data_IF_946871934008
#
_entry.id   IF_946871934008
#
_cell.length_a   1.000
_cell.length_b   1.000
_cell.length_c   1.000
_cell.angle_alpha   90.00
_cell.angle_beta   90.00
_cell.angle_gamma   90.00
#
_symmetry.space_group_name_H-M   'P 1'
#
loop_
_entity.id
_entity.type
_entity.pdbx_description
1 polymer ?
#
# COMPACT_ATOMS: atom_id res chain seq x y z
N UNK A 1 2.41 -18.98 3.58
CA UNK A 1 1.61 -18.28 4.26
C UNK A 1 0.24 -19.21 4.00
N UNK A 2 -0.46 -19.95 4.82
CA UNK A 2 -1.71 -20.28 4.21
C UNK A 2 -2.59 -19.56 5.51
N UNK A 3 -3.65 -18.65 4.44
CA UNK A 3 -4.64 -17.98 5.56
C UNK A 3 -4.32 -16.25 4.86
N UNK A 4 -4.80 -15.92 3.83
CA UNK A 4 -5.21 -14.48 3.42
C UNK A 4 -6.37 -14.34 3.80
N UNK A 5 -6.74 -13.83 4.66
CA UNK A 5 -8.22 -13.21 5.07
C UNK A 5 -8.48 -12.11 3.23
N UNK A 6 -9.57 -12.76 2.63
CA UNK A 6 -9.53 -12.02 1.80
C UNK A 6 -11.30 -11.26 2.02
N UNK A 7 -11.57 -10.02 2.19
CA UNK A 7 -12.78 -9.60 2.10
C UNK A 7 -13.33 -8.76 1.27
N UNK A 8 -14.81 -8.38 1.49
CA UNK A 8 -15.60 -7.86 0.33
C UNK A 8 -16.10 -6.40 0.60
N UNK A 9 -16.22 -5.24 -0.08
CA UNK A 9 -16.20 -4.22 0.02
C UNK A 9 -17.12 -3.77 1.84
N UNK A 10 -18.19 -4.57 1.32
CA UNK A 10 -19.47 -4.26 2.27
C UNK A 10 -18.46 -5.07 3.97
N UNK A 11 -17.57 -5.75 4.10
CA UNK A 11 -17.03 -6.32 5.21
C UNK A 11 -16.54 -5.23 5.85
N UNK A 12 -16.58 -4.05 6.31
CA UNK A 12 -15.91 -3.17 6.50
C UNK A 12 -15.20 -3.22 7.36
N UNK A 13 -15.76 -3.96 8.96
CA UNK A 13 -15.36 -3.96 10.10
C UNK A 13 -14.08 -5.38 10.31
N UNK A 14 -14.66 -6.09 9.47
CA UNK A 14 -14.01 -7.19 9.02
C UNK A 14 -12.42 -6.71 8.53
N UNK A 15 -12.46 -6.11 7.04
CA UNK A 15 -11.39 -5.31 6.84
C UNK A 15 -10.31 -4.37 7.61
N UNK A 16 -11.03 -3.49 8.54
CA UNK A 16 -10.06 -2.59 9.35
C UNK A 16 -9.55 -3.63 10.11
N UNK A 17 -10.26 -4.45 11.07
CA UNK A 17 -9.68 -5.65 11.84
C UNK A 17 -8.51 -6.34 11.49
N UNK A 18 -8.49 -6.39 10.24
CA UNK A 18 -7.24 -7.56 9.34
C UNK A 18 -6.20 -6.27 9.58
N UNK A 19 -6.70 -5.29 8.73
CA UNK A 19 -5.59 -3.96 8.31
C UNK A 19 -5.13 -3.59 9.89
N UNK A 20 -5.11 -3.33 10.68
CA UNK A 20 -4.90 -2.83 11.94
C UNK A 20 -4.04 -4.25 12.98
N UNK A 21 -4.37 -5.73 12.53
CA UNK A 21 -3.42 -6.80 12.99
C UNK A 21 -2.22 -6.50 11.93
N UNK A 22 -1.97 -6.69 10.68
CA UNK A 22 -1.32 -7.24 9.63
C UNK A 22 -0.77 -6.47 9.25
N UNK A 23 -1.20 -4.59 9.09
CA UNK A 23 -0.54 -3.55 8.37
C UNK A 23 -1.39 -3.31 6.97
N UNK A 24 -2.17 -4.70 6.75
CA UNK A 24 -2.36 -4.05 5.04
C UNK A 24 -3.47 -5.87 5.29
N UNK A 25 -4.65 -5.24 4.09
CA UNK A 25 -5.62 -5.84 3.98
C UNK A 25 -6.21 -6.57 2.04
N UNK A 26 -6.58 -7.39 1.83
CA UNK A 26 -7.00 -7.91 0.92
C UNK A 26 -8.42 -7.67 0.94
N UNK A 27 -8.89 -7.24 -0.27
CA UNK A 27 -10.52 -6.58 -0.51
C UNK A 27 -10.77 -6.99 -1.91
N UNK A 28 -11.48 -7.86 -2.49
CA UNK A 28 -11.81 -8.29 -3.98
C UNK A 28 -12.87 -7.24 -4.23
N UNK A 29 -12.95 -7.33 -5.32
CA UNK A 29 -14.48 -6.26 -6.32
C UNK A 29 -14.31 -5.36 -5.69
N UNK A 30 -13.32 -4.20 -5.51
CA UNK A 30 -13.55 -2.90 -5.15
C UNK A 30 -13.67 -2.10 -6.43
N UNK A 31 -13.68 -2.48 -7.56
CA UNK A 31 -14.09 -2.03 -9.05
C UNK A 31 -15.26 -3.06 -9.48
N UNK A 32 -16.08 -2.46 -9.94
CA UNK A 32 -17.15 -3.11 -11.16
C UNK A 32 -16.22 -2.86 -12.48
N UNK A 33 -17.00 -4.01 -13.03
CA UNK A 33 -15.96 -4.55 -14.37
C UNK A 33 -15.84 -3.35 -15.11
N UNK A 34 -16.75 -2.29 -15.11
CA UNK A 34 -16.36 -1.37 -15.96
C UNK A 34 -15.35 -0.40 -15.09
N UNK A 35 -15.26 0.06 -13.98
CA UNK A 35 -14.31 0.95 -13.76
C UNK A 35 -13.32 0.09 -13.57
N UNK A 36 -13.01 -1.51 -13.81
CA UNK A 36 -11.71 -2.28 -14.20
C UNK A 36 -11.39 -2.03 -15.67
N UNK A 37 -12.27 -2.15 -16.18
CA UNK A 37 -11.79 -1.87 -18.08
C UNK A 37 -12.04 -0.45 -18.39
N UNK A 38 -12.10 0.17 -17.62
CA UNK A 38 -11.24 1.76 -17.48
C UNK A 38 -10.12 2.16 -17.20
N UNK A 39 -10.11 1.34 -15.93
CA UNK A 39 -8.56 1.44 -15.55
C UNK A 39 -7.80 1.17 -16.11
N UNK A 40 -8.16 0.04 -16.55
CA UNK A 40 -6.91 -0.86 -17.46
C UNK A 40 -6.55 -0.16 -19.34
N UNK A 41 -7.67 0.20 -19.27
CA UNK A 41 -7.19 1.24 -20.25
C UNK A 41 -6.36 2.28 -19.72
N UNK A 42 -6.65 2.61 -18.59
CA UNK A 42 -5.91 4.21 -18.98
C UNK A 42 -4.48 3.99 -18.70
N UNK A 43 -3.97 3.13 -17.91
CA UNK A 43 -3.29 2.29 -17.70
C UNK A 43 -1.99 1.86 -18.91
N UNK A 44 -3.01 1.04 -19.65
CA UNK A 44 -2.01 0.35 -20.98
C UNK A 44 -2.14 1.76 -21.78
N UNK A 45 -2.78 2.81 -22.09
CA UNK A 45 -2.73 3.99 -22.53
C UNK A 45 -1.32 4.61 -22.16
N UNK A 46 -1.03 5.03 -20.83
CA UNK A 46 0.03 5.84 -19.87
C UNK A 46 1.02 5.15 -20.12
N UNK A 47 1.14 3.87 -20.17
CA UNK A 47 2.12 2.53 -20.30
C UNK A 47 2.94 2.85 -21.81
N UNK A 48 2.01 3.05 -23.07
CA UNK A 48 2.55 3.12 -24.35
C UNK A 48 2.97 4.72 -24.33
N UNK A 49 2.61 5.38 -23.25
CA UNK A 49 3.63 6.77 -23.68
C UNK A 49 4.58 6.62 -23.17
N UNK A 50 5.06 6.36 -21.56
CA UNK A 50 6.03 5.70 -21.47
C UNK A 50 7.13 5.08 -22.11
N UNK A 51 6.54 3.94 -22.83
CA UNK A 51 7.27 2.75 -23.75
C UNK A 51 8.23 3.76 -24.70
N UNK A 52 7.48 4.56 -25.50
CA UNK A 52 7.58 5.51 -26.64
C UNK A 52 8.65 6.64 -26.37
N UNK A 53 9.32 6.65 -25.21
CA UNK A 53 10.13 7.83 -24.84
C UNK A 53 11.70 6.88 -24.74
N UNK A 54 12.74 6.66 -25.80
CA UNK A 54 14.10 6.27 -24.85
C UNK A 54 14.68 6.47 -23.99
N UNK A 55 15.13 5.29 -23.46
CA UNK A 55 15.91 5.14 -22.24
C UNK A 55 17.58 5.58 -22.63
N UNK A 56 18.02 6.14 -21.22
CA UNK A 56 18.90 6.38 -21.23
C UNK A 56 20.09 5.32 -20.50
N UNK A 57 21.30 5.34 -21.54
CA UNK A 57 22.13 3.84 -20.76
C UNK A 57 21.53 2.71 -21.17
N UNK A 58 22.01 1.50 -20.39
CA UNK A 58 21.48 0.22 -20.40
C UNK A 58 19.73 0.07 -20.86
N UNK A 59 18.59 1.25 -20.19
CA UNK A 59 17.84 1.07 -19.89
C UNK A 59 16.52 1.06 -21.60
N UNK A 60 15.99 0.20 -21.70
CA UNK A 60 15.28 0.37 -22.49
C UNK A 60 14.59 1.64 -22.64
N UNK A 61 13.54 2.29 -21.49
CA UNK A 61 12.59 3.21 -21.71
C UNK A 61 13.42 4.21 -20.85
N UNK A 62 12.77 5.50 -20.50
CA UNK A 62 12.94 6.60 -19.44
C UNK A 62 12.75 5.88 -17.96
N UNK A 63 13.56 6.63 -17.07
CA UNK A 63 12.76 5.72 -15.82
C UNK A 63 13.83 6.83 -14.75
N UNK A 64 12.95 6.64 -13.90
CA UNK A 64 13.97 7.30 -12.60
C UNK A 64 15.29 6.48 -12.07
N UNK A 65 16.20 7.39 -11.52
CA UNK A 65 17.54 6.96 -11.02
C UNK A 65 17.06 5.73 -9.66
N UNK A 66 17.90 5.09 -9.71
CA UNK A 66 17.57 3.73 -8.38
C UNK A 66 16.37 3.10 -8.72
N UNK A 67 15.85 2.82 -9.42
CA UNK A 67 14.78 1.68 -9.77
C UNK A 67 15.74 0.08 -10.40
N UNK A 68 15.13 -0.98 -9.99
CA UNK A 68 15.50 -1.73 -10.38
C UNK A 68 15.25 -1.87 -12.30
N UNK A 69 15.77 -2.62 -13.31
CA UNK A 69 15.67 -2.76 -14.00
C UNK A 69 14.23 -3.25 -14.64
N UNK A 70 13.57 -3.12 -15.62
CA UNK A 70 12.03 -3.72 -16.10
C UNK A 70 11.67 -2.77 -14.99
N UNK A 71 11.30 -1.94 -14.15
CA UNK A 71 10.09 -1.60 -13.05
C UNK A 71 10.29 0.12 -13.41
N UNK A 72 9.00 0.59 -12.96
CA UNK A 72 8.76 1.59 -13.51
C UNK A 72 7.67 2.08 -12.83
N UNK A 73 7.39 3.16 -12.41
CA UNK A 73 6.15 4.22 -11.80
C UNK A 73 5.60 5.46 -12.75
N UNK A 74 4.33 4.81 -13.06
CA UNK A 74 3.13 5.91 -13.49
C UNK A 74 3.31 7.61 -13.23
N UNK A 75 3.59 7.65 -11.73
CA UNK A 75 3.68 8.80 -10.99
C UNK A 75 5.13 9.37 -11.29
N UNK A 76 6.12 8.52 -10.74
CA UNK A 76 7.34 9.21 -11.34
C UNK A 76 8.03 9.44 -12.62
N UNK A 77 7.36 8.83 -13.85
CA UNK A 77 7.13 9.22 -15.35
C UNK A 77 6.48 10.26 -15.85
N UNK A 78 5.56 10.67 -14.79
CA UNK A 78 4.62 11.79 -15.04
C UNK A 78 5.43 13.27 -14.56
N UNK A 79 5.29 14.37 -15.52
CA UNK A 79 5.66 15.69 -14.93
C UNK A 79 5.23 15.84 -13.37
N UNK A 80 3.78 15.79 -13.12
CA UNK A 80 3.64 15.88 -11.82
C UNK A 80 4.51 15.51 -10.30
N UNK A 81 5.06 13.98 -11.07
CA UNK A 81 5.25 12.99 -10.24
C UNK A 81 4.28 12.19 -9.36
N UNK A 82 3.20 12.18 -10.34
CA UNK A 82 1.84 11.89 -9.40
C UNK A 82 0.81 11.44 -11.15
N UNK A 83 -0.16 11.28 -10.28
CA UNK A 83 -1.51 10.83 -11.75
C UNK A 83 -2.19 11.87 -11.50
N UNK A 84 -3.09 12.16 -10.41
CA UNK A 84 -3.93 12.75 -9.92
C UNK A 84 -4.62 14.07 -11.05
N UNK A 85 -4.01 14.46 -12.18
CA UNK A 85 -4.21 15.40 -13.49
C UNK A 85 -4.72 14.48 -14.26
N UNK A 86 -4.88 12.94 -14.55
CA UNK A 86 -5.17 11.84 -15.74
C UNK A 86 -7.07 11.74 -15.22
N UNK A 87 -7.75 11.77 -15.41
CA UNK A 87 -9.14 11.80 -15.20
C UNK A 87 -9.30 10.24 -15.33
N UNK A 88 -8.64 9.32 -15.48
CA UNK A 88 -8.65 8.00 -15.18
C UNK A 88 -8.41 7.61 -13.42
N UNK A 89 -7.30 7.99 -13.33
CA UNK A 89 -6.51 8.23 -11.68
C UNK A 89 -7.35 8.85 -10.53
N UNK A 90 -7.83 10.18 -11.27
CA UNK A 90 -9.14 11.56 -10.43
C UNK A 90 -9.83 10.10 -10.33
N UNK A 91 -10.37 9.66 -11.38
CA UNK A 91 -11.69 8.64 -10.66
C UNK A 91 -12.11 7.63 -10.28
N UNK A 92 -10.76 7.34 -9.59
CA UNK A 92 -10.81 6.01 -8.53
C UNK A 92 -10.44 6.56 -7.14
N UNK A 93 -10.65 8.02 -6.79
CA UNK A 93 -10.66 8.92 -5.24
C UNK A 93 -12.21 8.81 -5.19
N UNK A 94 -12.24 8.61 -3.38
CA UNK A 94 -13.74 8.32 -2.85
C UNK A 94 -14.81 7.87 -3.52
N UNK A 95 -14.15 6.15 -4.12
CA UNK A 95 -15.07 5.15 -4.34
C UNK A 95 -16.07 4.78 -3.26
N UNK A 96 -17.01 4.05 -3.24
CA UNK A 96 -18.23 3.74 -2.22
C UNK A 96 -17.70 2.44 -2.05
N UNK A 97 -16.99 1.57 -2.70
CA UNK A 97 -16.77 0.40 -1.96
C UNK A 97 -15.12 0.52 -0.95
N UNK A 98 -14.63 1.74 -0.95
CA UNK A 98 -13.69 2.26 -0.45
C UNK A 98 -13.47 3.04 0.32
N UNK A 99 -14.08 3.97 0.48
CA UNK A 99 -14.71 5.39 1.48
C UNK A 99 -14.56 5.10 2.64
N UNK A 100 -16.06 3.65 3.13
CA UNK A 100 -16.17 3.46 4.08
C UNK A 100 -15.29 2.58 4.56
N UNK A 101 -14.41 2.10 4.22
CA UNK A 101 -12.85 0.92 4.68
C UNK A 101 -12.17 2.05 5.13
N UNK A 102 -11.30 2.96 4.20
CA UNK A 102 -10.60 3.84 4.69
C UNK A 102 -10.82 4.42 6.30
N UNK A 103 -12.08 5.41 5.63
CA UNK A 103 -12.75 6.22 6.86
C UNK A 103 -12.84 5.22 8.21
N UNK A 104 -13.18 4.02 8.36
CA UNK A 104 -12.63 3.02 9.59
C UNK A 104 -11.73 3.12 10.10
N UNK A 105 -10.64 2.66 9.43
CA UNK A 105 -9.54 2.49 9.51
C UNK A 105 -8.79 3.73 10.01
N UNK A 106 -9.55 4.72 9.54
CA UNK A 106 -8.65 6.20 10.26
C UNK A 106 -9.39 6.25 11.54
N UNK A 107 -10.83 6.02 11.55
CA UNK A 107 -12.05 6.59 12.83
C UNK A 107 -12.45 7.92 12.33
N UNK A 108 -11.90 8.64 11.35
CA UNK A 108 -12.55 9.64 10.76
C UNK A 108 -12.10 9.98 9.42
N UNK A 109 -13.34 10.58 8.45
CA UNK A 109 -13.72 11.01 7.42
C UNK A 109 -12.17 12.35 6.90
N UNK A 110 -12.27 12.80 8.03
CA UNK A 110 -10.80 13.95 7.90
C UNK A 110 -9.50 13.36 7.58
N UNK A 111 -9.22 12.50 6.35
CA UNK A 111 -8.22 13.06 5.74
C UNK A 111 -7.83 13.00 4.70
N UNK A 112 -7.00 12.81 3.83
CA UNK A 112 -6.94 13.90 2.48
C UNK A 112 -5.82 12.63 1.24
N UNK A 113 -6.41 12.99 0.16
CA UNK A 113 -5.25 12.38 -1.01
C UNK A 113 -3.98 13.10 -1.06
N UNK A 114 -3.10 11.93 -0.65
CA UNK A 114 -1.65 12.58 -0.65
C UNK A 114 -0.84 12.76 -2.02
N UNK A 115 -1.25 11.60 -3.15
CA UNK A 115 -1.00 11.01 -4.27
C UNK A 115 -1.47 10.30 -4.74
N UNK A 116 -0.93 10.10 -6.42
CA UNK A 116 -1.12 8.84 -6.63
C UNK A 116 -0.81 8.42 -8.11
N UNK A 117 -0.35 7.24 -8.49
CA UNK A 117 0.47 6.68 -8.96
C UNK A 117 0.13 5.11 -9.97
N UNK A 118 1.24 4.62 -9.39
CA UNK A 118 1.19 2.89 -10.00
C UNK A 118 2.46 2.14 -10.13
N UNK A 119 2.82 1.15 -10.14
CA UNK A 119 4.21 0.57 -10.11
C UNK A 119 3.84 -0.43 -11.20
N UNK A 120 4.81 -0.42 -12.59
CA UNK A 120 4.56 -1.15 -13.27
C UNK A 120 6.08 -2.17 -13.35
N UNK A 121 5.82 -3.33 -13.63
CA UNK A 121 7.13 -4.34 -13.91
C UNK A 121 6.65 -5.05 -14.89
N UNK A 122 7.66 -4.48 -16.12
CA UNK A 122 7.58 -5.12 -17.21
C UNK A 122 8.06 -6.68 -17.40
N UNK A 123 8.17 -7.25 -18.39
CA UNK A 123 8.54 -9.22 -18.85
C UNK A 123 10.25 -8.79 -18.50
N UNK A 124 11.02 -9.60 -17.81
CA UNK A 124 12.19 -9.20 -17.30
C UNK A 124 12.90 -8.19 -16.22
N UNK A 125 11.79 -8.47 -15.11
CA UNK A 125 12.19 -7.62 -13.85
C UNK A 125 12.19 -8.92 -13.01
N UNK A 126 13.16 -9.55 -13.30
CA UNK A 126 13.63 -10.86 -12.33
C UNK A 126 14.17 -10.42 -10.76
N UNK A 127 14.79 -9.53 -10.63
CA UNK A 127 15.31 -8.90 -9.32
C UNK A 127 13.53 -8.76 -8.03
N UNK A 128 13.70 -9.31 -6.99
CA UNK A 128 12.87 -8.48 -5.97
C UNK A 128 13.70 -7.08 -5.55
N UNK A 129 12.45 -6.06 -5.62
CA UNK A 129 12.56 -5.24 -4.40
C UNK A 129 12.77 -5.53 -3.28
N UNK A 130 13.48 -5.15 -2.51
CA UNK A 130 14.12 -5.25 -1.09
C UNK A 130 12.92 -4.69 -0.28
N UNK A 131 12.84 -5.30 0.63
CA UNK A 131 11.72 -4.86 1.63
C UNK A 131 12.02 -3.40 2.05
N UNK A 132 10.69 -2.82 1.85
CA UNK A 132 10.58 -1.22 2.87
C UNK A 132 9.30 -1.41 3.18
N UNK A 133 9.40 0.15 3.82
CA UNK A 133 8.22 0.88 4.28
C UNK A 133 8.42 1.68 2.85
N UNK A 134 7.40 2.42 2.32
CA UNK A 134 6.94 3.44 1.57
C UNK A 134 7.17 5.34 2.18
N UNK A 135 7.06 5.15 3.80
CA UNK A 135 7.02 5.98 4.24
C UNK A 135 7.89 6.04 5.91
N UNK A 136 8.42 6.93 6.49
CA UNK A 136 8.89 6.68 7.85
C UNK A 136 7.89 7.40 8.32
N UNK A 137 7.24 6.55 9.81
CA UNK A 137 6.56 7.29 10.75
C UNK A 137 7.57 7.46 12.03
N UNK A 138 7.36 8.35 12.29
CA UNK A 138 8.67 9.16 13.87
C UNK A 138 8.29 8.26 14.60
N UNK A 139 6.89 7.80 15.01
CA UNK A 139 6.30 7.17 15.99
C UNK A 139 6.02 8.35 17.21
N UNK A 140 5.70 9.23 16.80
CA UNK A 140 5.59 10.48 17.37
C UNK A 140 4.13 10.30 18.00
N UNK A 141 3.88 10.52 19.54
CA UNK A 141 2.75 10.15 20.30
C UNK A 141 1.78 11.73 20.66
N UNK A 142 1.42 12.97 19.25
CA UNK A 142 0.60 14.04 18.90
C UNK A 142 -0.33 13.55 19.88
N UNK A 143 -1.13 15.05 20.31
CA UNK A 143 -2.18 15.50 20.29
C UNK A 143 -3.46 14.90 19.35
N UNK A 144 -3.08 14.99 18.32
CA UNK A 144 -3.81 14.50 17.11
C UNK A 144 -3.84 12.87 16.93
N UNK A 145 -2.72 12.18 17.44
CA UNK A 145 -2.85 11.24 17.24
C UNK A 145 -3.07 10.14 18.46
N UNK A 146 -3.28 10.82 19.73
CA UNK A 146 -3.93 10.25 20.89
C UNK A 146 -5.33 10.44 20.39
N UNK A 147 -5.84 11.39 19.94
CA UNK A 147 -7.43 11.57 19.77
C UNK A 147 -8.05 10.78 18.89
N UNK A 148 -6.97 10.64 17.84
CA UNK A 148 -7.49 9.17 16.83
C UNK A 148 -8.09 7.73 17.67
N UNK A 149 -6.27 7.92 18.34
CA UNK A 149 -6.71 6.44 18.98
C UNK A 149 -7.93 6.69 20.16
N UNK A 150 -8.34 7.65 20.76
CA UNK A 150 -9.96 8.13 21.63
C UNK A 150 -11.05 7.59 20.55
N UNK A 151 -11.23 7.94 19.66
CA UNK A 151 -11.75 7.64 18.11
C UNK A 151 -12.50 6.37 17.84
N UNK A 152 -11.06 5.44 17.93
CA UNK A 152 -10.87 4.20 17.70
C UNK A 152 -11.62 3.16 18.97
N UNK A 153 -11.75 4.15 20.08
CA UNK A 153 -12.32 3.15 21.19
C UNK A 153 -10.81 2.50 21.73
N UNK A 154 -9.45 2.88 21.92
CA UNK A 154 -8.61 2.17 22.08
C UNK A 154 -8.78 2.28 24.04
N UNK A 155 -8.70 1.13 24.78
CA UNK A 155 -8.05 1.28 26.09
C UNK A 155 -7.09 1.86 26.45
N UNK A 156 -6.59 3.50 26.67
CA UNK A 156 -5.55 3.59 26.84
C UNK A 156 -5.27 4.26 28.56
N UNK A 157 -4.01 3.24 28.71
CA UNK A 157 -3.37 3.12 30.11
C UNK A 157 -2.81 3.99 30.85
N UNK A 158 -2.59 4.84 31.81
CA UNK A 158 -1.39 4.96 32.19
C UNK A 158 -0.93 4.94 33.23
N UNK A 159 0.79 5.11 33.40
CA UNK A 159 0.91 5.40 34.76
C UNK A 159 0.65 6.28 35.54
N UNK A 160 1.55 5.73 37.02
CA UNK A 160 1.07 6.90 38.09
C UNK A 160 1.61 8.26 37.85
N UNK A 161 2.51 8.12 36.80
CA UNK A 161 3.31 9.44 36.53
C UNK A 161 2.24 10.15 35.23
N UNK A 162 0.85 9.62 34.67
CA UNK A 162 0.11 10.23 33.85
C UNK A 162 0.70 9.94 32.64
N UNK A 163 1.87 9.42 32.41
CA UNK A 163 2.18 8.95 31.23
C UNK A 163 1.32 7.06 30.39
N UNK A 164 1.70 7.46 28.90
CA UNK A 164 1.24 6.09 28.91
C UNK A 164 2.20 4.59 28.84
N UNK A 165 1.34 3.90 29.51
CA UNK A 165 2.52 2.73 29.76
C UNK A 165 3.58 2.48 28.07
N UNK A 166 4.47 1.90 27.89
CA UNK A 166 5.10 1.19 26.94
C UNK A 166 3.67 0.51 25.84
N UNK A 167 2.98 -0.62 26.47
CA UNK A 167 1.76 -1.68 25.39
C UNK A 167 1.10 -0.42 24.68
N UNK A 168 0.74 0.30 25.59
CA UNK A 168 -0.68 1.76 25.25
C UNK A 168 0.19 2.39 24.24
N UNK A 169 1.29 2.51 24.45
CA UNK A 169 2.34 3.43 23.53
C UNK A 169 2.06 2.62 22.14
N UNK A 170 2.45 1.54 22.19
CA UNK A 170 2.63 0.88 20.88
C UNK A 170 1.51 0.20 20.32
N UNK A 171 0.07 0.10 20.97
CA UNK A 171 -0.97 0.24 20.72
C UNK A 171 -1.53 1.54 20.01
N UNK A 172 -1.03 2.82 20.46
CA UNK A 172 -1.54 3.58 19.77
C UNK A 172 -0.88 3.52 18.44
N UNK A 173 0.64 3.11 18.19
CA UNK A 173 1.30 3.33 16.96
C UNK A 173 0.23 2.62 15.99
N UNK A 174 0.27 0.80 16.70
CA UNK A 174 -0.40 -0.18 15.17
C UNK A 174 -1.34 0.47 14.78
N UNK A 175 -1.91 0.99 15.87
CA UNK A 175 -4.04 0.95 15.53
C UNK A 175 -4.09 2.51 14.96
N UNK A 176 -2.98 3.40 14.88
CA UNK A 176 -3.37 5.19 13.80
C UNK A 176 -2.38 5.21 13.16
N UNK A 177 -2.15 4.29 12.01
CA UNK A 177 -1.34 4.18 10.42
C UNK A 177 -1.57 6.49 10.06
N UNK A 178 -0.66 7.05 9.93
CA UNK A 178 -0.49 8.18 9.32
C UNK A 178 -1.06 8.40 8.11
N UNK A 179 -0.57 7.09 7.55
CA UNK A 179 -1.13 6.77 5.59
C UNK A 179 -1.46 5.42 5.55
N UNK A 180 -2.39 5.84 4.48
CA UNK A 180 -2.40 4.61 4.02
C UNK A 180 -2.74 4.16 2.56
N UNK A 181 -1.75 3.39 1.84
CA UNK A 181 -1.84 3.16 0.14
C UNK A 181 -2.60 2.32 -0.08
N UNK A 182 -3.58 2.45 -1.05
CA UNK A 182 -4.64 1.53 -1.74
C UNK A 182 -4.13 1.58 -3.02
N UNK A 183 -3.53 -0.48 -3.43
CA UNK A 183 -3.57 -0.91 -4.93
C UNK A 183 -4.05 -1.41 -5.61
N UNK A 184 -4.58 -0.94 -6.47
CA UNK A 184 -5.58 -1.50 -7.54
C UNK A 184 -4.82 -2.78 -8.42
N UNK A 185 -4.85 -4.05 -7.87
CA UNK A 185 -4.09 -5.06 -9.36
C UNK A 185 -4.99 -4.92 -10.17
N UNK A 186 -4.01 -5.00 -11.83
CA UNK A 186 -4.35 -4.70 -13.01
C UNK A 186 -4.71 -6.13 -13.37
N UNK A 187 -3.60 -7.20 -12.86
CA UNK A 187 -3.85 -8.39 -13.43
C UNK A 187 -4.03 -9.55 -12.30
N UNK A 188 -3.83 -10.83 -12.44
CA UNK A 188 -4.03 -11.82 -11.57
C UNK A 188 -2.43 -11.86 -10.96
N UNK A 189 -2.49 -11.65 -9.81
CA UNK A 189 -0.94 -12.02 -9.37
C UNK A 189 -0.63 -13.29 -8.79
N UNK A 190 0.71 -13.81 -9.56
CA UNK A 190 0.89 -15.02 -9.52
C UNK A 190 2.21 -15.14 -9.15
N UNK A 191 3.12 -16.25 -8.81
CA UNK A 191 4.18 -16.41 -8.39
C UNK A 191 5.09 -15.82 -9.78
N UNK A 192 4.67 -16.58 -11.02
CA UNK A 192 5.54 -15.94 -11.72
C UNK A 192 5.72 -15.11 -12.16
N UNK A 193 4.56 -13.98 -11.86
CA UNK A 193 4.64 -12.02 -12.73
C UNK A 193 5.08 -11.49 -11.56
N UNK A 194 5.80 -11.49 -10.58
CA UNK A 194 6.19 -10.58 -9.57
C UNK A 194 5.15 -10.03 -8.88
N UNK A 195 4.29 -11.03 -7.55
CA UNK A 195 3.57 -10.17 -6.89
C UNK A 195 3.84 -9.23 -5.64
N UNK A 196 3.17 -8.32 -5.12
CA UNK A 196 3.41 -7.41 -4.38
C UNK A 196 3.77 -8.37 -2.68
N UNK A 197 5.37 -8.38 -2.16
CA UNK A 197 4.95 -8.80 -1.23
C UNK A 197 5.10 -8.24 -0.02
N UNK A 198 4.11 -8.74 0.99
CA UNK A 198 3.84 -7.84 2.22
C UNK A 198 4.36 -8.77 2.62
N UNK A 199 4.95 -8.37 4.20
CA UNK A 199 5.01 -9.41 5.22
C UNK A 199 4.10 -8.53 6.41
N UNK A 200 3.22 -9.58 7.55
CA UNK A 200 1.93 -8.94 8.50
C UNK A 200 2.84 -8.82 9.16
N UNK A 201 2.06 -7.27 10.01
CA UNK A 201 2.58 -7.54 11.37
C UNK A 201 3.70 -6.05 11.57
N UNK A 202 4.38 -5.91 10.67
CA UNK A 202 5.47 -5.01 10.60
C UNK A 202 5.52 -3.54 10.00
N UNK A 203 4.05 -3.26 9.79
CA UNK A 203 3.77 -1.46 9.73
C UNK A 203 4.00 -0.50 10.88
N UNK A 204 4.09 -1.18 11.97
CA UNK A 204 4.72 -0.23 12.90
C UNK A 204 6.35 -0.74 13.61
N UNK A 205 6.74 -1.50 12.46
CA UNK A 205 8.35 -1.85 13.06
C UNK A 205 9.30 -0.54 12.52
N UNK A 206 10.31 0.10 13.27
CA UNK A 206 11.19 0.70 13.25
C UNK A 206 12.45 -0.06 12.95
N UNK A 207 13.03 -0.94 12.95
CA UNK A 207 13.93 -2.18 12.37
C UNK A 207 14.22 -1.69 10.17
N UNK A 208 15.00 -1.99 10.15
CA UNK A 208 14.98 -1.75 8.37
C UNK A 208 15.03 -3.32 8.20
N UNK A 209 14.25 -3.81 7.43
CA UNK A 209 14.53 -5.16 7.09
C UNK A 209 15.43 -5.62 6.58
N UNK A 210 15.69 -7.27 6.57
CA UNK A 210 17.31 -7.99 6.14
C UNK A 210 17.31 -7.20 4.80
N UNK A 211 18.57 -7.34 3.68
CA UNK A 211 19.34 -7.00 2.75
C UNK A 211 18.48 -8.66 2.51
N UNK A 212 17.57 -8.31 0.52
CA UNK A 212 17.39 -9.77 0.05
C UNK A 212 18.68 -10.98 0.20
N UNK A 213 19.92 -10.85 0.27
CA UNK A 213 20.85 -12.03 0.34
C UNK A 213 20.36 -12.71 1.84
N UNK A 214 19.94 -12.03 2.84
CA UNK A 214 19.64 -11.96 4.10
C UNK A 214 18.67 -12.46 4.63
N UNK A 215 17.60 -12.56 3.88
CA UNK A 215 16.23 -12.84 4.00
C UNK A 215 16.07 -14.19 4.33
N UNK A 216 14.99 -14.72 5.60
CA UNK A 216 14.73 -15.99 5.91
C UNK A 216 13.94 -16.58 4.97
N UNK A 217 14.18 -17.70 4.75
CA UNK A 217 13.45 -18.47 3.97
C UNK A 217 11.69 -18.12 3.30
N UNK A 218 11.33 -18.03 5.32
CA UNK A 218 9.54 -17.90 5.00
C UNK A 218 9.60 -16.73 4.55
N UNK A 219 10.33 -15.63 4.54
CA UNK A 219 10.21 -14.11 4.24
C UNK A 219 10.03 -14.27 2.17
N UNK A 220 10.95 -14.69 1.85
CA UNK A 220 11.27 -14.94 0.38
C UNK A 220 10.41 -15.89 0.23
N UNK A 221 9.80 -16.99 0.05
CA UNK A 221 8.94 -17.75 0.14
C UNK A 221 7.16 -17.48 0.83
N UNK A 222 7.32 -16.07 1.20
CA UNK A 222 5.92 -15.67 1.28
C UNK A 222 5.06 -15.70 -0.14
N UNK A 223 4.12 -16.96 -0.14
CA UNK A 223 3.67 -17.04 -1.17
C UNK A 223 3.04 -15.75 -1.97
N UNK A 224 2.89 -15.75 -3.34
CA UNK A 224 1.62 -14.33 -3.56
C UNK A 224 0.75 -15.00 -3.66
N UNK A 225 0.07 -13.67 -3.20
CA UNK A 225 -1.58 -13.70 -3.04
C UNK A 225 -2.43 -14.11 -4.25
N UNK A 226 -2.79 -15.74 -4.83
CA UNK A 226 -3.38 -16.10 -6.09
C UNK A 226 -4.54 -14.94 -5.98
N UNK A 227 -5.11 -13.83 -5.94
CA UNK A 227 -6.39 -13.76 -6.04
C UNK A 227 -6.45 -14.47 -7.37
N UNK A 228 -7.61 -15.04 -7.35
CA UNK A 228 -8.77 -15.26 -8.21
C UNK A 228 -9.48 -14.65 -8.88
#
# INVERSE_FOLDING_TARGET
>A
MRGLEICEPHEIKRATRIFHRDGFVVVRDLLNTEQLARWRKGCARVLREILSIPGQGNRKYISETGRLPHRYSYGTSSASRQMLHDPVWASMIDLPTITPIVTEIFGSSDYRVWGAGGDLCLPGAIEYQHLHSDGRDAQHLSESRIEQARRLSLELKTDSSGQFDVPTQKLIMEMTPPTVTINFLMCDLTWDNGPIRQIPGTHAAQQPPPKPTDEPAWMRNTPPWSVR
#
